data_IF_574985402310
#
_entry.id   IF_574985402310
#
_cell.length_a   1.000
_cell.length_b   1.000
_cell.length_c   1.000
_cell.angle_alpha   90.00
_cell.angle_beta   90.00
_cell.angle_gamma   90.00
#
_symmetry.space_group_name_H-M   'P 1'
#
loop_
_entity.id
_entity.type
_entity.pdbx_description
1 polymer ?
#
# COMPACT_ATOMS: atom_id res chain seq x y z
N UNK A 1 -9.56 16.30 -3.33
CA UNK A 1 -8.85 15.11 -2.78
C UNK A 1 -9.24 13.82 -3.44
N UNK A 2 -8.57 12.70 -3.61
CA UNK A 2 -9.57 11.54 -4.14
C UNK A 2 -10.10 10.47 -3.11
N UNK A 3 -10.88 9.80 -3.39
CA UNK A 3 -11.22 8.48 -1.82
C UNK A 3 -10.39 7.71 -1.81
N UNK A 4 -10.36 7.19 -0.88
CA UNK A 4 -9.34 5.82 -0.42
C UNK A 4 -10.35 4.59 0.00
N UNK A 5 -10.15 3.50 -1.00
CA UNK A 5 -10.65 2.78 -0.42
C UNK A 5 -9.78 1.30 -0.21
N UNK A 6 -10.27 0.54 0.90
CA UNK A 6 -9.51 -0.32 1.23
C UNK A 6 -10.33 -1.86 0.51
N UNK A 7 -9.29 -2.70 -0.10
CA UNK A 7 -9.99 -4.02 -0.36
C UNK A 7 -9.51 -5.23 0.42
N UNK A 8 -10.48 -6.21 0.58
CA UNK A 8 -10.37 -7.24 1.99
C UNK A 8 -9.92 -6.58 2.74
N UNK A 9 -8.89 -7.29 4.11
CA UNK A 9 -8.29 -7.04 5.11
C UNK A 9 -7.33 -5.97 5.23
N UNK A 10 -7.11 -4.91 3.95
CA UNK A 10 -6.41 -4.24 3.75
C UNK A 10 -6.35 -3.40 4.91
N UNK A 11 -7.42 -2.83 5.28
CA UNK A 11 -7.76 -1.64 6.83
C UNK A 11 -6.56 -2.39 8.01
N UNK A 12 -7.63 -3.32 7.99
CA UNK A 12 -7.09 -4.50 9.45
C UNK A 12 -5.26 -4.50 9.86
N UNK A 13 -5.18 -5.22 8.18
CA UNK A 13 -3.54 -5.24 8.16
C UNK A 13 -2.76 -4.05 8.60
N UNK A 14 -3.17 -3.00 7.99
CA UNK A 14 -2.50 -1.63 8.09
C UNK A 14 -3.01 -0.80 9.45
N UNK A 15 -4.19 -1.35 10.40
CA UNK A 15 -4.18 -0.73 11.79
C UNK A 15 -3.63 -1.73 12.65
N UNK A 16 -3.16 -2.96 12.16
CA UNK A 16 -2.41 -3.95 13.11
C UNK A 16 -0.63 -3.34 12.80
N UNK A 17 -0.78 -2.55 12.30
CA UNK A 17 0.59 -1.42 12.46
C UNK A 17 1.09 -1.09 13.50
N UNK A 18 2.14 -0.98 14.24
CA UNK A 18 2.86 -0.40 15.38
C UNK A 18 2.50 1.31 14.56
N UNK A 19 2.16 2.49 16.05
CA UNK A 19 1.81 3.91 16.02
C UNK A 19 2.31 4.35 14.81
N UNK A 20 3.88 4.19 15.05
CA UNK A 20 4.82 5.04 14.08
C UNK A 20 4.59 4.49 12.76
N UNK A 21 4.93 3.35 12.31
CA UNK A 21 4.48 2.82 11.14
C UNK A 21 2.84 3.12 10.55
N UNK A 22 2.21 2.77 11.46
CA UNK A 22 0.31 3.63 11.08
C UNK A 22 0.34 4.78 10.78
N UNK A 23 0.41 5.66 11.70
CA UNK A 23 0.68 7.01 11.09
C UNK A 23 1.46 7.52 10.09
N UNK A 24 2.70 6.91 9.53
CA UNK A 24 3.59 7.31 8.50
C UNK A 24 2.74 7.20 7.01
N UNK A 25 1.92 5.18 7.59
CA UNK A 25 1.12 4.98 5.92
C UNK A 25 -0.25 6.41 6.09
N UNK A 26 -0.29 6.26 6.98
CA UNK A 26 -1.92 7.51 6.86
C UNK A 26 -0.79 8.64 6.18
N UNK A 27 0.01 9.58 6.80
CA UNK A 27 0.53 10.50 5.78
C UNK A 27 0.67 10.22 4.31
N UNK A 28 1.32 9.11 4.21
CA UNK A 28 2.01 8.56 2.83
C UNK A 28 0.87 8.64 2.13
N UNK A 29 -0.44 7.80 2.26
CA UNK A 29 -1.79 7.68 1.64
C UNK A 29 -2.21 8.88 1.41
N UNK A 30 -2.08 10.19 2.40
CA UNK A 30 -3.42 10.96 2.25
C UNK A 30 -2.63 11.59 1.19
N UNK A 31 -0.87 12.16 1.21
CA UNK A 31 -0.64 12.81 0.36
C UNK A 31 -0.81 12.15 -1.48
N UNK A 32 -0.90 10.83 -1.61
CA UNK A 32 -1.33 10.03 -2.55
C UNK A 32 -2.91 10.70 -3.24
N UNK A 33 -3.89 11.14 -2.15
CA UNK A 33 -5.30 11.39 -2.43
C UNK A 33 -5.11 13.26 -2.37
N UNK A 34 -4.09 13.58 -2.31
CA UNK A 34 -3.79 14.77 -3.02
C UNK A 34 -3.40 15.24 -3.92
N UNK A 35 -2.92 13.98 -5.05
CA UNK A 35 -1.73 13.64 -6.33
C UNK A 35 -0.21 13.71 -6.14
N UNK A 36 -0.14 14.06 -4.81
CA UNK A 36 1.33 14.12 -4.42
C UNK A 36 2.24 12.57 -4.81
N UNK A 37 3.39 12.35 -5.06
CA UNK A 37 3.95 11.07 -4.59
C UNK A 37 4.08 10.68 -3.03
N UNK A 38 4.32 9.67 -2.83
CA UNK A 38 4.78 9.42 -1.29
C UNK A 38 6.37 9.44 -1.13
N UNK A 39 7.21 10.01 -0.10
CA UNK A 39 8.00 10.16 -0.09
C UNK A 39 8.93 9.05 -0.13
N UNK A 40 8.64 7.83 0.36
CA UNK A 40 9.65 6.58 -0.38
C UNK A 40 8.41 5.39 -0.94
N UNK A 41 9.10 5.11 -2.08
CA UNK A 41 8.11 4.27 -3.21
C UNK A 41 8.72 3.59 -4.12
N UNK A 42 8.12 2.83 -5.00
CA UNK A 42 8.32 1.98 -5.91
C UNK A 42 7.41 1.70 -6.53
N UNK A 43 7.50 1.45 -8.30
CA UNK A 43 6.63 0.74 -8.90
C UNK A 43 6.84 -1.38 -8.91
N UNK A 44 5.39 -1.47 -8.77
CA UNK A 44 4.83 -3.12 -8.56
C UNK A 44 4.53 -3.90 -9.92
N UNK A 45 5.29 -3.96 -10.84
CA UNK A 45 4.88 -4.15 -12.47
C UNK A 45 4.67 -5.86 -12.15
N UNK A 46 5.16 -6.21 -10.83
CA UNK A 46 4.46 -7.59 -10.99
C UNK A 46 3.02 -8.40 -10.36
N UNK A 47 2.78 -6.93 -9.87
CA UNK A 47 1.35 -7.04 -9.06
C UNK A 47 0.03 -6.48 -10.30
N UNK A 48 1.02 -5.31 -10.76
CA UNK A 48 0.22 -5.44 -12.00
C UNK A 48 0.35 -3.64 -12.34
N UNK A 49 0.01 -3.51 -13.94
CA UNK A 49 0.72 -1.52 -14.07
C UNK A 49 -0.08 -0.75 -13.53
N UNK A 50 1.23 0.48 -13.28
CA UNK A 50 0.23 0.98 -12.39
C UNK A 50 0.42 0.71 -10.55
N UNK A 51 0.49 -0.16 -9.95
CA UNK A 51 0.69 -0.33 -8.88
C UNK A 51 1.82 -0.22 -8.20
N UNK A 52 1.60 0.95 -7.35
CA UNK A 52 3.04 1.53 -6.48
C UNK A 52 3.12 0.60 -5.21
N UNK A 53 3.87 0.74 -4.24
CA UNK A 53 4.54 0.07 -2.65
C UNK A 53 4.77 1.24 -2.43
N UNK A 54 4.04 1.60 -1.20
CA UNK A 54 4.73 2.20 0.08
C UNK A 54 5.70 2.09 0.52
N UNK A 55 7.19 2.51 1.01
CA UNK A 55 7.87 1.50 2.03
C UNK A 55 7.75 2.68 3.09
N UNK A 56 7.81 2.08 4.51
CA UNK A 56 7.40 2.53 5.69
C UNK A 56 8.86 1.57 6.25
N UNK A 57 9.65 2.29 7.18
CA UNK A 57 10.98 1.53 7.70
C UNK A 57 11.04 1.93 9.34
N UNK A 58 11.01 1.32 10.46
CA UNK A 58 11.09 2.03 11.52
C UNK A 58 12.11 1.04 12.64
N UNK A 59 11.93 1.44 13.33
CA UNK A 59 12.35 0.29 14.32
C UNK A 59 11.42 -0.93 14.86
N UNK A 60 10.34 -1.10 14.80
CA UNK A 60 9.48 -2.37 14.35
C UNK A 60 10.01 -2.97 13.29
N UNK A 61 10.57 -2.14 12.25
CA UNK A 61 10.70 -2.99 11.31
C UNK A 61 10.39 -2.48 9.88
N UNK A 62 10.08 -3.03 8.77
CA UNK A 62 9.71 -2.60 7.63
C UNK A 62 8.14 -2.79 7.23
N UNK A 63 7.49 -1.93 7.30
CA UNK A 63 6.10 -2.02 6.40
C UNK A 63 5.43 -1.33 4.97
N UNK A 64 4.91 -2.04 4.04
CA UNK A 64 4.92 -2.10 2.77
C UNK A 64 3.07 -1.73 2.83
N UNK A 65 2.67 -0.66 1.86
CA UNK A 65 1.40 -0.50 1.65
C UNK A 65 1.22 -0.68 -0.19
N UNK A 66 0.59 -1.21 -0.78
CA UNK A 66 0.42 -1.85 -2.01
C UNK A 66 -0.91 -0.79 -2.02
N UNK A 67 -0.58 -0.13 -3.51
CA UNK A 67 -1.81 0.48 -3.80
C UNK A 67 -1.99 0.94 -5.06
N UNK A 68 -3.25 1.18 -5.95
CA UNK A 68 -2.91 1.84 -7.12
C UNK A 68 -4.03 2.87 -7.09
N UNK A 69 -3.72 4.10 -8.15
CA UNK A 69 -4.15 5.00 -7.89
C UNK A 69 -4.88 5.41 -9.69
N UNK A 70 -6.10 5.48 -9.40
CA UNK A 70 -6.86 5.67 -10.96
C UNK A 70 -6.92 7.27 -11.10
N UNK A 71 -6.89 8.39 -12.38
CA UNK A 71 -7.05 9.64 -12.45
C UNK A 71 -8.65 9.70 -12.57
N UNK A 72 -9.10 10.44 -11.68
CA UNK A 72 -10.11 11.12 -11.35
C UNK A 72 -11.39 10.27 -10.32
N UNK A 73 -11.24 8.80 -10.23
CA UNK A 73 -11.64 7.68 -9.18
C UNK A 73 -11.09 8.02 -7.81
N UNK A 74 -10.43 6.86 -7.41
CA UNK A 74 -9.76 6.58 -5.74
C UNK A 74 -8.43 6.04 -5.98
N UNK A 75 -8.25 6.25 -4.73
CA UNK A 75 -6.78 5.60 -4.35
C UNK A 75 -6.99 4.23 -3.86
N UNK A 76 -6.59 3.23 -4.61
CA UNK A 76 -7.31 1.46 -3.88
C UNK A 76 -5.94 1.05 -3.20
N UNK A 77 -6.23 1.03 -2.32
CA UNK A 77 -4.97 0.19 -1.44
C UNK A 77 -5.76 -1.56 -1.06
N UNK A 78 -4.49 -1.78 -1.98
CA UNK A 78 -4.43 -3.65 -2.13
C UNK A 78 -4.41 -4.66 -1.33
N UNK A 79 -3.32 -4.00 -0.24
CA UNK A 79 -2.42 -4.59 0.77
C UNK A 79 -1.73 -3.93 1.56
N UNK A 80 -1.59 -4.56 2.66
CA UNK A 80 -0.62 -4.27 4.21
C UNK A 80 -0.26 -5.22 4.51
N UNK A 81 1.18 -5.27 4.92
CA UNK A 81 2.10 -6.13 5.50
C UNK A 81 3.10 -5.42 6.03
N UNK A 82 3.79 -6.29 7.30
CA UNK A 82 4.94 -5.88 7.62
C UNK A 82 6.06 -6.61 6.80
N UNK A 83 6.96 -6.56 6.51
CA UNK A 83 8.30 -7.43 5.19
C UNK A 83 8.59 -8.09 6.36
N UNK A 84 9.01 -9.34 6.61
CA UNK A 84 10.38 -9.90 7.55
C UNK A 84 11.18 -10.57 6.46
N UNK A 85 11.14 -10.41 5.42
CA UNK A 85 12.34 -10.92 4.14
C UNK A 85 12.93 -9.91 3.19
N UNK A 86 14.01 -10.15 2.94
CA UNK A 86 14.58 -8.70 1.87
C UNK A 86 13.61 -9.10 0.47
N UNK A 87 12.81 -10.22 -0.26
CA UNK A 87 12.05 -9.95 -0.98
C UNK A 87 10.51 -9.75 -0.41
N UNK A 88 9.30 -9.35 -1.61
CA UNK A 88 8.08 -9.17 -1.31
C UNK A 88 7.64 -10.94 -1.06
N UNK A 89 7.06 -11.77 -0.62
CA UNK A 89 6.93 -12.95 -0.55
C UNK A 89 5.81 -12.70 -1.87
N UNK A 90 5.83 -14.12 -2.40
CA UNK A 90 5.15 -14.39 -3.98
C UNK A 90 3.39 -14.40 -3.05
N UNK A 91 3.37 -15.02 -2.09
CA UNK A 91 1.63 -14.60 -1.20
C UNK A 91 1.21 -13.03 -1.23
N UNK A 92 2.15 -12.14 -1.04
CA UNK A 92 1.88 -10.76 -0.90
C UNK A 92 1.39 -10.67 -1.99
N UNK A 93 2.22 -10.87 -3.37
CA UNK A 93 1.53 -10.65 -4.62
C UNK A 93 0.31 -10.89 -5.12
N UNK A 94 0.20 -11.92 -4.99
CA UNK A 94 -0.50 -13.07 -5.46
C UNK A 94 -1.66 -12.32 -4.91
N UNK A 95 -2.08 -12.33 -3.37
CA UNK A 95 -2.90 -11.35 -2.71
C UNK A 95 -3.47 -9.87 -3.21
N UNK A 96 -2.44 -8.96 -3.55
CA UNK A 96 -2.37 -8.17 -4.36
C UNK A 96 -2.88 -7.98 -5.26
N UNK A 97 -2.46 -8.49 -6.44
CA UNK A 97 -2.70 -9.01 -7.61
C UNK A 97 -4.40 -9.67 -7.73
N UNK A 98 -4.65 -10.23 -6.97
CA UNK A 98 -5.91 -11.29 -6.76
C UNK A 98 -7.09 -9.62 -6.52
N UNK A 99 -6.93 -9.00 -5.59
CA UNK A 99 -7.48 -7.42 -5.35
C UNK A 99 -7.23 -6.32 -6.56
N UNK A 100 -6.74 -6.75 -7.09
CA UNK A 100 -6.54 -5.73 -8.12
C UNK A 100 -7.75 -5.79 -9.54
N UNK A 101 -7.84 -7.60 -9.45
CA UNK A 101 -8.78 -7.42 -10.73
C UNK A 101 -10.31 -7.59 -10.03
N UNK A 102 -10.24 -6.90 -8.85
CA UNK A 102 -12.09 -7.10 -8.43
C UNK A 102 -12.20 -5.34 -8.64
N UNK A 103 -11.34 -4.44 -9.35
CA UNK A 103 -11.45 -3.26 -9.85
C UNK A 103 -11.30 -2.61 -11.02
#
# INVERSE_FOLDING_TARGET
MKRLEFLGDSLEQLREFPETARKEAGVQLHKVQQGFEPSDWKPMASVGQGVREIRIRDEAGAFRVLYIAKIEDAVYVLHAFQKKTQQTAKRDLDLAATRLRQI
#
